data_IF_417464182000
#
_entry.id   IF_417464182000
#
_cell.length_a   1.000
_cell.length_b   1.000
_cell.length_c   1.000
_cell.angle_alpha   90.00
_cell.angle_beta   90.00
_cell.angle_gamma   90.00
#
_symmetry.space_group_name_H-M   'P 1'
#
loop_
_entity.id
_entity.type
_entity.pdbx_description
1 polymer ?
#
# COMPACT_ATOMS: atom_id res chain seq x y z
N UNK A 1 50.72 -13.35 15.65
CA UNK A 1 50.06 -14.51 15.02
C UNK A 1 48.51 -13.99 15.98
N UNK A 2 47.40 -13.35 15.27
CA UNK A 2 46.36 -13.29 15.65
C UNK A 2 45.86 -15.03 15.22
N UNK A 3 45.00 -15.67 16.43
CA UNK A 3 44.46 -16.69 16.51
C UNK A 3 42.97 -16.42 16.60
N UNK A 4 42.31 -16.61 15.58
CA UNK A 4 40.94 -16.26 15.70
C UNK A 4 40.11 -18.21 15.91
N UNK A 5 39.24 -17.99 16.74
CA UNK A 5 38.39 -19.22 16.94
C UNK A 5 37.55 -19.72 15.62
N UNK A 6 37.51 -20.52 15.43
CA UNK A 6 36.93 -21.20 14.57
C UNK A 6 35.19 -20.98 14.77
N UNK A 7 34.60 -20.24 13.98
CA UNK A 7 33.16 -19.64 14.03
C UNK A 7 32.80 -18.65 14.80
N UNK A 8 32.42 -17.73 14.48
CA UNK A 8 31.81 -16.12 15.20
C UNK A 8 30.24 -16.83 14.98
N UNK A 9 29.20 -16.42 15.84
CA UNK A 9 27.82 -16.69 15.63
C UNK A 9 27.43 -15.30 14.14
N UNK A 10 27.07 -15.90 13.63
CA UNK A 10 27.11 -14.87 12.42
C UNK A 10 25.60 -14.04 12.59
N UNK A 11 24.34 -14.96 13.53
CA UNK A 11 23.34 -14.64 13.98
C UNK A 11 23.06 -13.95 15.52
N UNK A 12 21.99 -13.44 15.69
CA UNK A 12 21.89 -13.30 17.09
C UNK A 12 20.18 -12.63 16.93
N UNK A 13 19.45 -12.63 18.19
CA UNK A 13 18.39 -12.58 17.83
C UNK A 13 18.22 -11.64 19.46
N UNK A 14 17.47 -10.43 19.69
CA UNK A 14 16.75 -10.05 21.09
C UNK A 14 15.85 -9.59 20.96
N UNK A 15 14.90 -9.85 22.22
CA UNK A 15 13.69 -9.69 21.97
C UNK A 15 13.43 -8.58 23.26
N UNK A 16 12.43 -7.30 23.31
CA UNK A 16 12.56 -7.13 24.73
C UNK A 16 12.00 -7.63 25.38
N UNK A 17 11.32 -6.33 26.61
CA UNK A 17 11.05 -6.66 27.96
C UNK A 17 9.19 -6.31 27.05
N UNK A 18 8.06 -6.95 27.54
CA UNK A 18 6.77 -6.04 27.16
C UNK A 18 6.61 -4.77 27.71
N UNK A 19 6.83 -3.86 26.96
CA UNK A 19 6.07 -2.58 27.16
C UNK A 19 4.49 -2.31 27.56
N UNK A 20 4.26 -1.90 28.57
CA UNK A 20 2.36 -1.45 29.09
C UNK A 20 2.38 -0.40 29.33
N UNK A 21 1.64 -0.14 28.36
CA UNK A 21 1.05 1.33 28.07
C UNK A 21 -0.08 1.78 29.71
N UNK A 22 -0.13 0.87 30.39
CA UNK A 22 -1.57 0.82 31.08
C UNK A 22 -2.80 0.90 30.76
N UNK A 23 -3.08 1.21 29.66
CA UNK A 23 -4.10 1.67 28.90
C UNK A 23 -3.75 1.17 27.60
N UNK A 24 -5.34 1.15 27.14
CA UNK A 24 -5.33 0.95 24.99
C UNK A 24 -4.78 2.10 24.68
N UNK A 25 -3.91 2.01 23.96
CA UNK A 25 -3.53 3.48 22.92
C UNK A 25 -3.10 2.94 21.26
N UNK A 26 -3.26 3.98 20.53
CA UNK A 26 -3.17 3.99 19.52
C UNK A 26 -1.88 4.15 19.01
N UNK A 27 -0.81 2.69 18.77
CA UNK A 27 0.83 3.47 18.28
C UNK A 27 0.65 3.46 17.11
N UNK A 28 1.25 5.09 17.16
CA UNK A 28 2.06 5.84 16.07
C UNK A 28 3.63 4.93 15.55
N UNK A 29 4.34 5.84 14.70
CA UNK A 29 5.24 5.58 14.23
C UNK A 29 6.41 5.20 15.15
N UNK A 30 7.21 4.25 14.52
CA UNK A 30 8.57 4.08 15.57
C UNK A 30 9.90 4.46 14.95
N UNK A 31 10.49 4.75 15.46
CA UNK A 31 12.15 5.37 15.10
C UNK A 31 13.02 4.26 15.65
N UNK A 32 14.53 4.26 15.17
CA UNK A 32 15.71 3.32 15.23
C UNK A 32 16.50 3.87 15.23
N UNK A 33 17.65 3.91 15.88
CA UNK A 33 18.93 4.68 16.13
C UNK A 33 20.10 3.21 16.11
N UNK A 34 20.72 2.81 15.15
CA UNK A 34 21.83 1.73 14.70
C UNK A 34 22.84 2.14 13.84
N UNK A 35 23.58 1.42 14.47
CA UNK A 35 25.00 0.93 13.45
C UNK A 35 25.14 -0.47 12.75
N UNK A 36 25.33 -0.30 11.30
CA UNK A 36 24.99 -1.49 10.60
C UNK A 36 26.41 -1.55 9.75
N UNK A 37 27.67 -1.83 10.04
CA UNK A 37 28.97 -1.66 9.26
C UNK A 37 28.51 -2.72 8.10
N UNK A 38 29.67 -2.66 6.75
CA UNK A 38 29.82 -2.85 5.79
C UNK A 38 29.66 -4.56 6.02
N UNK A 39 28.48 -5.47 5.34
CA UNK A 39 28.34 -6.90 5.37
C UNK A 39 27.84 -7.47 6.83
N UNK A 40 27.42 -6.41 7.70
CA UNK A 40 26.19 -6.54 8.70
C UNK A 40 25.14 -6.69 8.34
N UNK A 41 23.74 -6.83 8.84
CA UNK A 41 22.63 -6.60 8.58
C UNK A 41 21.69 -6.28 10.23
N UNK A 42 21.25 -5.61 9.65
CA UNK A 42 19.85 -5.42 11.53
C UNK A 42 18.78 -5.23 11.01
N UNK A 43 17.32 -5.83 11.31
CA UNK A 43 16.29 -5.97 11.71
C UNK A 43 15.30 -5.66 12.20
N UNK A 44 14.72 -4.78 12.26
CA UNK A 44 13.31 -4.72 13.23
C UNK A 44 12.20 -4.82 13.14
N UNK A 45 11.45 -5.70 13.78
CA UNK A 45 10.13 -6.01 14.11
C UNK A 45 9.41 -5.51 15.00
N UNK A 46 8.03 -5.32 15.21
CA UNK A 46 7.17 -5.43 16.13
C UNK A 46 5.85 -6.39 16.47
N UNK A 47 5.18 -6.40 17.36
CA UNK A 47 4.29 -6.80 17.77
C UNK A 47 3.47 -5.70 18.65
N UNK A 48 1.87 -5.93 18.75
CA UNK A 48 0.85 -5.12 19.76
C UNK A 48 -0.08 -6.45 19.94
N UNK A 49 -0.10 -6.41 21.49
CA UNK A 49 -1.58 -6.98 21.92
C UNK A 49 -2.39 -6.46 22.73
N UNK A 50 -3.37 -6.70 22.63
CA UNK A 50 -4.92 -6.49 23.34
C UNK A 50 -4.26 -6.27 24.97
N UNK A 51 -4.02 -7.41 25.19
CA UNK A 51 -4.37 -8.20 26.61
C UNK A 51 -2.85 -8.60 26.90
N UNK A 52 -2.05 -8.98 26.19
CA UNK A 52 -0.83 -9.28 26.50
C UNK A 52 -0.37 -10.93 26.35
N UNK A 53 -1.45 -11.53 25.73
CA UNK A 53 -2.00 -13.18 26.04
C UNK A 53 -1.43 -13.43 24.45
N UNK A 54 -2.47 -13.04 23.91
CA UNK A 54 -2.68 -12.72 22.25
C UNK A 54 -1.69 -11.71 21.52
N UNK A 55 -0.93 -12.54 20.98
CA UNK A 55 0.67 -12.12 20.04
C UNK A 55 0.36 -12.03 18.61
N UNK A 56 -0.35 -10.95 17.66
CA UNK A 56 -0.31 -11.37 16.20
C UNK A 56 1.11 -11.68 16.10
N UNK A 57 1.63 -12.39 14.56
CA UNK A 57 2.72 -12.30 14.23
C UNK A 57 3.39 -11.09 14.19
N UNK A 58 4.89 -11.18 13.84
CA UNK A 58 5.99 -10.21 14.29
C UNK A 58 5.90 -9.49 13.07
N UNK A 59 5.84 -7.87 12.81
CA UNK A 59 5.52 -6.96 11.95
C UNK A 59 6.66 -6.61 11.50
N UNK A 60 7.10 -7.49 9.89
CA UNK A 60 8.91 -6.39 10.03
C UNK A 60 9.04 -5.27 9.60
N UNK A 61 10.04 -4.27 10.08
CA UNK A 61 10.04 -3.02 9.17
C UNK A 61 10.69 -3.38 8.40
N UNK A 62 10.18 -2.85 6.91
CA UNK A 62 11.55 -2.01 6.03
C UNK A 62 12.66 -1.98 5.78
N UNK A 63 14.22 -2.49 5.77
CA UNK A 63 15.20 -2.39 6.03
C UNK A 63 15.58 -1.22 5.36
N UNK A 64 15.27 -0.37 4.81
CA UNK A 64 15.78 1.02 3.80
C UNK A 64 14.86 2.13 4.95
N UNK A 65 13.81 1.80 5.56
CA UNK A 65 13.47 2.63 6.93
C UNK A 65 14.02 2.54 8.25
N UNK A 66 15.53 2.16 8.04
CA UNK A 66 16.32 1.90 9.52
C UNK A 66 17.55 2.89 9.71
N UNK A 67 16.80 4.13 9.14
CA UNK A 67 17.80 5.23 9.52
C UNK A 67 16.65 6.59 10.58
N UNK A 68 17.75 7.19 11.48
CA UNK A 68 17.32 7.98 12.53
C UNK A 68 16.65 9.35 12.26
N UNK A 69 16.86 9.33 10.58
CA UNK A 69 17.06 10.82 10.01
C UNK A 69 15.66 10.64 9.38
N UNK A 70 15.07 9.44 9.08
CA UNK A 70 13.51 9.51 7.97
C UNK A 70 12.52 9.70 9.56
N UNK A 71 11.18 9.78 8.37
CA UNK A 71 9.68 10.22 9.02
C UNK A 71 9.15 9.30 10.17
N UNK A 72 10.21 8.02 10.47
CA UNK A 72 9.51 7.09 11.01
C UNK A 72 8.65 6.39 10.29
N UNK A 73 8.26 4.74 11.24
CA UNK A 73 7.53 3.43 10.61
C UNK A 73 6.36 3.15 10.79
N UNK A 74 4.84 3.51 10.45
CA UNK A 74 3.79 3.49 10.94
C UNK A 74 4.07 1.98 11.78
N UNK A 75 3.14 1.34 12.60
CA UNK A 75 3.01 -0.07 12.86
C UNK A 75 1.87 -0.14 12.53
N UNK A 76 1.71 -1.12 11.47
CA UNK A 76 0.46 -1.61 10.95
C UNK A 76 -0.13 -2.78 11.65
N UNK A 77 0.09 -2.53 12.71
CA UNK A 77 -0.72 -4.03 13.69
C UNK A 77 -1.99 -3.54 13.97
N UNK A 78 -2.83 -4.42 14.34
CA UNK A 78 -4.46 -3.68 14.75
C UNK A 78 -4.84 -3.26 16.10
N UNK A 79 -5.35 -2.12 16.25
CA UNK A 79 -5.65 -1.54 17.16
C UNK A 79 -6.82 -0.93 17.99
N UNK A 80 -7.09 -0.25 18.82
CA UNK A 80 -6.15 0.10 20.07
C UNK A 80 -4.90 -1.29 20.00
N UNK A 81 -3.80 -1.03 21.07
CA UNK A 81 -3.54 -2.21 21.50
C UNK A 81 -3.00 -1.54 23.07
N UNK A 82 -2.65 -2.49 24.23
CA UNK A 82 -1.67 -1.88 25.46
C UNK A 82 -0.60 -2.24 25.40
N UNK A 83 -0.40 -3.24 24.87
CA UNK A 83 1.30 -4.18 25.14
C UNK A 83 1.84 -4.00 23.72
N UNK A 84 3.06 -3.94 23.95
CA UNK A 84 4.15 -3.73 22.36
C UNK A 84 5.71 -4.49 22.93
N UNK A 85 5.38 -5.39 21.74
CA UNK A 85 7.51 -5.79 22.18
C UNK A 85 7.89 -5.82 20.41
N UNK A 86 9.00 -5.06 20.73
CA UNK A 86 10.07 -5.11 19.42
C UNK A 86 11.16 -6.61 19.69
N UNK A 87 11.31 -6.59 18.73
CA UNK A 87 12.67 -7.61 18.04
C UNK A 87 13.65 -7.33 16.75
N UNK A 88 15.19 -7.41 17.38
CA UNK A 88 15.94 -6.97 16.54
C UNK A 88 16.99 -8.57 16.19
N UNK A 89 17.24 -8.61 14.84
CA UNK A 89 17.32 -9.55 14.35
C UNK A 89 18.52 -9.22 13.84
N UNK A 90 20.03 -9.64 13.92
CA UNK A 90 21.48 -8.74 13.87
C UNK A 90 22.30 -9.72 13.24
N UNK A 91 22.64 -9.68 12.23
CA UNK A 91 23.45 -10.80 11.27
C UNK A 91 24.95 -10.01 11.19
N UNK A 92 25.70 -11.07 10.85
CA UNK A 92 27.23 -10.48 10.51
C UNK A 92 27.86 -11.64 9.54
N UNK A 93 28.39 -10.77 7.91
CA UNK A 93 29.33 -12.40 7.84
C UNK A 93 30.85 -11.37 7.68
N UNK A 94 31.05 -10.69 9.01
CA UNK A 94 32.48 -10.07 8.93
C UNK A 94 32.73 -10.10 10.28
N UNK A 95 33.80 -10.98 10.05
CA UNK A 95 34.00 -11.84 12.12
C UNK A 95 34.31 -10.75 12.93
N UNK A 96 35.01 -9.64 12.44
CA UNK A 96 34.87 -8.71 13.60
C UNK A 96 34.45 -7.38 13.52
N UNK A 97 33.43 -7.76 12.76
CA UNK A 97 31.92 -6.43 12.47
C UNK A 97 30.84 -6.81 13.29
N UNK A 98 30.01 -6.10 13.98
CA UNK A 98 28.74 -6.28 14.56
C UNK A 98 27.93 -5.69 14.39
N UNK A 99 26.61 -5.43 13.56
CA UNK A 99 25.36 -4.63 14.02
C UNK A 99 25.38 -4.44 15.25
N UNK A 100 24.82 -2.65 15.50
CA UNK A 100 24.41 -2.54 16.58
C UNK A 100 23.12 -1.48 16.76
N UNK A 101 22.12 -2.30 18.02
CA UNK A 101 21.22 -1.13 17.85
C UNK A 101 20.90 -0.49 19.27
N UNK A 102 21.10 1.15 19.31
CA UNK A 102 21.13 1.92 20.30
C UNK A 102 19.69 2.29 20.66
N UNK A 103 18.60 2.57 20.10
CA UNK A 103 17.64 3.45 20.60
C UNK A 103 16.71 2.61 19.67
N UNK A 104 15.17 2.51 20.35
CA UNK A 104 13.94 2.27 19.68
C UNK A 104 13.10 3.42 20.34
N UNK A 105 12.06 4.12 19.49
CA UNK A 105 11.55 5.20 20.45
C UNK A 105 10.10 4.59 19.25
N UNK A 106 9.35 4.62 20.06
CA UNK A 106 7.87 4.35 19.87
C UNK A 106 6.83 5.62 19.80
N UNK A 107 6.07 6.38 19.29
CA UNK A 107 5.30 7.30 19.08
C UNK A 107 3.58 6.11 19.61
N UNK A 108 2.82 6.80 20.82
CA UNK A 108 1.52 6.00 20.96
C UNK A 108 0.29 7.55 21.48
N UNK A 109 -1.09 6.99 20.88
CA UNK A 109 -1.60 8.27 21.64
C UNK A 109 -2.57 7.66 22.74
N UNK A 110 -2.93 8.32 23.53
CA UNK A 110 -3.74 7.65 24.77
C UNK A 110 -4.80 8.06 24.72
N UNK A 111 -5.48 8.95 23.91
CA UNK A 111 -6.74 9.11 23.48
C UNK A 111 -7.20 8.71 22.37
N UNK A 112 -8.20 7.99 22.15
CA UNK A 112 -8.56 6.95 21.21
C UNK A 112 -9.50 7.80 20.19
N UNK A 113 -9.44 7.26 18.71
CA UNK A 113 -10.55 7.69 18.13
C UNK A 113 -11.36 7.01 18.26
N UNK A 114 -11.94 5.73 18.58
CA UNK A 114 -12.93 4.73 18.65
C UNK A 114 -12.13 3.79 19.87
N UNK A 115 -12.60 3.06 20.54
CA UNK A 115 -12.23 2.13 21.61
C UNK A 115 -12.45 0.61 20.85
N UNK A 116 -12.85 0.71 19.58
CA UNK A 116 -13.25 -0.37 18.80
C UNK A 116 -13.18 -0.27 17.43
N UNK A 117 -12.62 -1.02 16.24
CA UNK A 117 -13.01 -0.86 14.83
C UNK A 117 -12.66 -2.11 14.60
N UNK A 118 -13.60 -3.06 13.97
CA UNK A 118 -13.53 -4.05 13.24
C UNK A 118 -14.03 -4.01 12.08
N UNK A 119 -13.05 -4.41 11.11
CA UNK A 119 -13.85 -4.52 9.32
C UNK A 119 -13.58 -6.07 8.99
N UNK A 120 -14.63 -5.47 7.57
CA UNK A 120 -14.54 -6.76 6.78
C UNK A 120 -14.58 -6.09 5.23
N UNK A 121 -13.72 -7.04 4.13
CA UNK A 121 -14.42 -6.29 2.71
C UNK A 121 -14.92 -7.66 2.39
N UNK A 122 -15.88 -7.67 1.42
CA UNK A 122 -16.67 -8.56 0.52
C UNK A 122 -16.93 -8.00 -1.00
N UNK A 123 -16.86 -9.44 -1.97
CA UNK A 123 -16.62 -10.29 -2.15
C UNK A 123 -15.70 -10.11 -1.43
N UNK A 124 -14.84 -11.97 -0.67
CA UNK A 124 -12.71 -12.06 -0.10
C UNK A 124 -13.13 -13.02 -1.73
N UNK A 125 -13.32 -13.45 -2.66
CA UNK A 125 -13.06 -14.03 -3.92
C UNK A 125 -13.46 -13.19 -5.19
N UNK A 126 -12.70 -12.08 -5.12
CA UNK A 126 -13.42 -11.37 -6.90
C UNK A 126 -12.44 -11.91 -7.32
N UNK A 127 -13.05 -12.09 -9.07
CA UNK A 127 -12.28 -12.51 -10.31
C UNK A 127 -10.78 -11.62 -10.39
N UNK A 128 -9.88 -12.61 -10.69
CA UNK A 128 -8.80 -11.51 -10.80
C UNK A 128 -8.76 -10.73 -11.95
N UNK A 129 -8.26 -9.32 -12.20
CA UNK A 129 -8.00 -8.32 -13.39
C UNK A 129 -9.46 -8.14 -13.79
N UNK A 130 -10.35 -8.53 -13.09
CA UNK A 130 -11.77 -7.60 -13.40
C UNK A 130 -12.24 -6.98 -12.42
N UNK A 131 -12.70 -5.88 -12.91
CA UNK A 131 -13.99 -4.95 -12.20
C UNK A 131 -14.81 -5.87 -11.40
N UNK A 132 -14.64 -5.90 -9.68
CA UNK A 132 -15.15 -6.00 -8.96
C UNK A 132 -16.16 -4.91 -7.94
N UNK A 133 -17.48 -5.07 -7.26
CA UNK A 133 -17.90 -4.28 -7.19
C UNK A 133 -17.97 -4.82 -5.47
N UNK A 134 -16.70 -4.13 -4.53
CA UNK A 134 -16.57 -3.95 -3.24
C UNK A 134 -17.55 -3.20 -2.19
N UNK A 135 -17.35 -4.11 -0.82
CA UNK A 135 -18.32 -3.07 0.13
C UNK A 135 -17.21 -3.33 1.56
N UNK A 136 -16.14 -2.31 1.99
CA UNK A 136 -16.11 -2.84 3.52
C UNK A 136 -16.72 -1.90 4.27
N UNK A 137 -16.42 -3.30 5.31
CA UNK A 137 -17.51 -2.54 6.18
C UNK A 137 -16.49 -2.32 7.77
N UNK A 138 -16.79 -1.25 8.50
CA UNK A 138 -16.30 -0.87 9.81
C UNK A 138 -17.71 -1.11 10.81
N UNK A 139 -17.34 -1.74 11.84
CA UNK A 139 -18.09 -1.89 12.54
C UNK A 139 -17.62 -1.29 13.93
N UNK A 140 -17.61 -0.05 14.23
CA UNK A 140 -17.59 1.25 15.01
C UNK A 140 -17.90 0.95 16.21
N UNK A 141 -17.43 0.87 17.51
CA UNK A 141 -17.54 1.45 18.98
C UNK A 141 -16.96 2.49 19.41
N UNK A 142 -17.38 4.01 19.51
CA UNK A 142 -17.36 4.91 20.31
C UNK A 142 -17.49 4.86 21.56
N UNK A 143 -16.59 5.56 22.54
CA UNK A 143 -16.74 5.45 24.10
C UNK A 143 -16.86 7.07 23.81
N UNK A 144 -16.99 7.56 25.34
CA UNK A 144 -17.71 8.55 25.52
C UNK A 144 -16.38 9.62 25.64
N UNK A 145 -15.53 9.23 25.86
CA UNK A 145 -13.88 10.14 26.09
C UNK A 145 -13.27 9.90 24.45
N UNK A 146 -13.72 9.11 23.31
CA UNK A 146 -13.48 8.91 22.41
C UNK A 146 -13.77 10.02 21.26
N UNK A 147 -12.53 10.19 20.61
CA UNK A 147 -12.38 10.98 19.79
C UNK A 147 -13.41 11.30 18.64
N UNK A 148 -13.55 10.22 18.06
CA UNK A 148 -14.48 9.71 16.73
C UNK A 148 -13.40 9.72 15.95
N UNK A 149 -13.99 9.81 14.13
CA UNK A 149 -12.78 9.99 13.03
C UNK A 149 -13.82 10.54 12.33
N UNK A 150 -12.74 10.97 11.07
CA UNK A 150 -13.53 11.84 9.89
C UNK A 150 -12.45 11.15 8.83
N UNK A 151 -11.30 10.28 8.76
CA UNK A 151 -10.78 9.80 7.88
C UNK A 151 -10.57 7.89 7.67
N UNK A 152 -10.71 7.78 6.43
CA UNK A 152 -10.59 5.76 6.80
C UNK A 152 -9.75 6.07 5.18
N UNK A 153 -9.00 5.77 5.48
CA UNK A 153 -8.19 4.97 4.88
C UNK A 153 -8.19 3.07 4.68
N UNK A 154 -8.36 2.55 3.33
CA UNK A 154 -8.90 1.33 2.58
C UNK A 154 -7.66 0.76 2.04
N UNK A 155 -6.69 0.07 1.87
CA UNK A 155 -5.34 -0.44 1.11
C UNK A 155 -5.74 -1.24 0.08
N UNK A 156 -6.92 -1.26 -0.78
CA UNK A 156 -7.23 -1.21 -1.86
C UNK A 156 -7.79 -0.12 -2.61
N UNK A 157 -7.10 0.20 -3.79
CA UNK A 157 -7.87 1.28 -4.74
C UNK A 157 -9.06 1.31 -5.39
N UNK A 158 -10.07 2.30 -5.09
CA UNK A 158 -10.87 2.00 -5.97
C UNK A 158 -11.95 3.13 -6.34
N UNK A 159 -12.65 3.42 -7.15
CA UNK A 159 -13.74 4.14 -7.38
C UNK A 159 -15.01 3.95 -6.39
N UNK A 160 -15.22 4.96 -5.44
CA UNK A 160 -16.36 5.10 -4.62
C UNK A 160 -17.38 4.91 -5.21
N UNK A 161 -18.39 4.39 -4.89
CA UNK A 161 -20.23 4.51 -5.29
C UNK A 161 -21.07 4.79 -4.69
N UNK A 162 -20.99 4.85 -3.21
CA UNK A 162 -21.77 4.73 -2.09
C UNK A 162 -21.00 4.64 -1.11
N UNK A 163 -21.09 5.66 0.24
CA UNK A 163 -20.80 5.60 1.75
C UNK A 163 -22.07 5.86 2.16
N UNK A 164 -22.09 4.61 3.60
CA UNK A 164 -23.33 4.71 4.40
C UNK A 164 -22.81 4.73 5.57
N UNK A 165 -23.27 5.32 6.27
CA UNK A 165 -23.24 5.68 8.10
C UNK A 165 -24.76 5.13 8.96
N UNK A 166 -24.49 3.63 9.92
CA UNK A 166 -26.00 3.34 10.52
C UNK A 166 -27.31 2.77 9.93
N UNK A 167 -26.64 2.72 8.16
CA UNK A 167 -27.62 2.16 7.28
C UNK A 167 -28.12 3.57 6.24
N UNK A 168 -27.52 4.44 6.89
CA UNK A 168 -27.76 6.10 5.83
C UNK A 168 -27.22 6.25 4.86
N UNK A 169 -27.80 6.26 3.60
CA UNK A 169 -26.73 7.18 3.02
C UNK A 169 -26.23 8.56 3.01
N UNK A 170 -25.09 8.51 3.20
CA UNK A 170 -24.64 9.97 3.09
C UNK A 170 -24.50 10.46 1.26
N UNK A 171 -25.37 11.67 1.39
CA UNK A 171 -25.42 12.53 -0.06
C UNK A 171 -23.68 12.73 0.03
N UNK A 172 -23.67 13.03 -1.11
CA UNK A 172 -21.96 12.85 -2.13
C UNK A 172 -21.65 13.97 -2.40
N UNK A 173 -21.83 15.09 -1.01
CA UNK A 173 -21.28 16.35 -0.60
C UNK A 173 -20.88 16.04 0.60
N UNK A 174 -21.15 15.04 1.04
CA UNK A 174 -20.85 14.35 2.71
C UNK A 174 -19.95 14.00 2.81
N UNK A 175 -19.33 13.86 1.81
CA UNK A 175 -17.71 13.13 1.92
C UNK A 175 -16.73 13.46 0.57
N UNK A 176 -15.23 13.35 0.81
CA UNK A 176 -14.49 13.90 -0.31
C UNK A 176 -13.80 12.49 -0.65
N UNK A 177 -13.44 11.93 -1.55
CA UNK A 177 -12.88 10.52 -2.06
C UNK A 177 -11.38 10.51 -3.33
N UNK A 178 -10.73 10.25 -3.00
CA UNK A 178 -9.66 10.06 -3.77
C UNK A 178 -8.83 8.51 -3.49
N UNK A 179 -7.97 7.80 -4.85
CA UNK A 179 -7.24 6.77 -4.46
C UNK A 179 -6.23 6.74 -5.05
N UNK A 180 -4.76 6.26 -5.05
CA UNK A 180 -3.53 5.63 -5.29
C UNK A 180 -2.94 4.44 -5.52
N UNK A 181 -1.29 4.21 -4.83
CA UNK A 181 -0.84 2.90 -5.26
C UNK A 181 -1.33 2.80 -3.38
N UNK A 182 -1.25 3.31 -2.68
CA UNK A 182 -1.73 2.83 -1.15
C UNK A 182 -2.83 2.51 -0.67
N UNK A 183 -3.76 3.03 -1.36
CA UNK A 183 -5.24 2.71 -0.84
C UNK A 183 -6.65 4.09 -1.63
N UNK A 184 -7.85 3.73 -1.35
CA UNK A 184 -8.76 4.59 -1.12
C UNK A 184 -8.73 5.49 0.37
N UNK A 185 -8.53 6.81 0.14
CA UNK A 185 -9.12 7.91 0.58
C UNK A 185 -10.30 8.00 0.87
N UNK A 186 -11.27 7.87 2.03
CA UNK A 186 -12.48 8.73 2.47
C UNK A 186 -12.23 9.74 3.24
N UNK A 187 -12.23 11.20 3.26
CA UNK A 187 -12.92 11.98 4.21
C UNK A 187 -14.40 12.57 4.69
N UNK A 188 -14.82 12.34 5.42
CA UNK A 188 -16.35 12.79 5.74
C UNK A 188 -16.13 13.99 6.02
N UNK A 189 -17.51 15.07 5.79
CA UNK A 189 -17.40 16.12 6.25
C UNK A 189 -17.62 16.38 7.49
N UNK A 190 -17.73 17.60 8.19
CA UNK A 190 -17.81 17.80 9.58
C UNK A 190 -19.01 17.71 9.75
N UNK A 191 -20.02 17.48 8.99
CA UNK A 191 -21.71 17.16 10.10
C UNK A 191 -21.63 15.58 9.63
N UNK A 192 -20.44 14.58 9.38
CA UNK A 192 -20.56 13.18 9.02
C UNK A 192 -19.57 12.62 9.44
N UNK A 193 -18.72 13.08 10.50
CA UNK A 193 -17.81 12.59 11.48
C UNK A 193 -18.40 11.55 12.58
N UNK A 194 -17.71 10.66 12.27
CA UNK A 194 -18.02 9.40 13.22
C UNK A 194 -18.14 9.92 14.35
N UNK A 195 -18.62 10.13 15.18
CA UNK A 195 -18.32 10.25 16.99
C UNK A 195 -19.76 9.40 17.50
N UNK A 196 -20.24 8.50 17.25
CA UNK A 196 -21.05 7.58 17.96
C UNK A 196 -20.83 6.44 17.54
N UNK A 197 -20.97 4.76 18.20
CA UNK A 197 -21.37 3.64 17.46
C UNK A 197 -22.15 3.49 16.47
N UNK A 198 -21.32 2.37 15.62
CA UNK A 198 -22.63 2.01 13.95
C UNK A 198 -21.51 1.33 13.08
N UNK A 199 -22.17 1.28 12.10
CA UNK A 199 -21.51 0.69 11.03
C UNK A 199 -21.14 1.49 9.92
N UNK A 200 -19.94 1.84 9.08
CA UNK A 200 -20.03 2.58 7.87
C UNK A 200 -19.64 1.30 7.26
N UNK A 201 -19.84 1.81 6.38
CA UNK A 201 -19.99 0.96 4.16
C UNK A 201 -19.38 1.51 3.71
N UNK A 202 -18.33 1.26 2.83
CA UNK A 202 -17.88 2.00 1.70
C UNK A 202 -18.28 0.98 0.59
N UNK A 203 -19.17 1.45 -0.24
CA UNK A 203 -19.23 0.61 -1.79
C UNK A 203 -18.45 1.53 -2.77
N UNK A 204 -17.47 0.10 -3.20
CA UNK A 204 -16.46 0.80 -4.37
C UNK A 204 -16.14 -0.16 -5.78
N UNK A 205 -16.17 0.11 -6.48
CA UNK A 205 -15.42 -0.48 -7.69
C UNK A 205 -13.81 -0.44 -7.71
N UNK A 206 -13.63 -1.85 -8.18
CA UNK A 206 -12.06 -1.88 -7.84
C UNK A 206 -11.48 -3.22 -8.51
N UNK A 207 -10.26 -3.17 -9.09
CA UNK A 207 -9.41 -4.61 -9.43
C UNK A 207 -8.59 -5.11 -8.79
N UNK A 208 -8.68 -6.30 -8.48
CA UNK A 208 -7.44 -7.07 -8.14
C UNK A 208 -6.46 -7.22 -9.18
N UNK A 209 -5.34 -7.26 -8.74
CA UNK A 209 -4.56 -7.41 -9.40
C UNK A 209 -3.35 -8.37 -9.25
N UNK A 210 -3.56 -9.12 -7.83
CA UNK A 210 -2.40 -9.88 -7.04
C UNK A 210 -2.85 -11.12 -6.74
N UNK A 211 -2.91 -12.16 -6.75
CA UNK A 211 -3.60 -13.90 -6.42
C UNK A 211 -3.93 -13.41 -5.28
N UNK A 212 -3.31 -12.90 -4.24
CA UNK A 212 -3.65 -12.65 -2.70
C UNK A 212 -3.59 -11.31 -2.60
N UNK A 213 -4.47 -10.42 -1.54
CA UNK A 213 -4.25 -9.04 -0.82
C UNK A 213 -4.71 -9.10 0.73
N UNK A 214 -4.16 -8.83 1.45
CA UNK A 214 -4.48 -8.47 2.58
C UNK A 214 -5.58 -6.85 2.63
N UNK A 215 -6.53 -6.39 2.81
CA UNK A 215 -6.67 -5.36 2.33
C UNK A 215 -7.43 -4.62 4.31
N UNK A 216 -6.09 -4.28 4.54
CA UNK A 216 -6.17 -3.39 5.97
C UNK A 216 -6.71 -2.15 5.83
N UNK A 217 -7.72 -1.63 6.81
CA UNK A 217 -7.90 -0.38 6.73
C UNK A 217 -7.34 0.48 8.04
N UNK A 218 -7.35 1.82 8.17
CA UNK A 218 -7.17 2.56 9.08
C UNK A 218 -8.41 3.49 9.38
N UNK A 219 -8.36 4.47 10.43
CA UNK A 219 -9.17 5.27 10.62
C UNK A 219 -8.46 6.82 11.95
N UNK A 220 -8.71 7.60 11.36
CA UNK A 220 -8.37 8.98 12.05
C UNK A 220 -8.74 10.48 12.04
N UNK A 221 -8.47 11.45 12.52
CA UNK A 221 -9.70 12.61 12.88
C UNK A 221 -8.59 13.29 12.63
N UNK A 222 -9.18 14.39 11.64
CA UNK A 222 -8.73 15.75 11.06
C UNK A 222 -7.00 15.58 10.47
N UNK A 223 -6.08 16.22 10.73
CA UNK A 223 -4.88 16.54 9.97
C UNK A 223 -3.96 15.41 10.86
N UNK A 224 -4.55 14.67 11.67
CA UNK A 224 -3.56 13.19 12.45
C UNK A 224 -2.67 12.94 11.97
N UNK A 225 -1.77 12.94 12.29
CA UNK A 225 -0.69 12.17 12.21
C UNK A 225 -0.46 10.68 12.46
N UNK A 226 -1.32 10.37 13.37
CA UNK A 226 -1.68 9.11 13.93
C UNK A 226 -2.85 8.40 13.44
N UNK A 227 -2.59 7.52 13.11
CA UNK A 227 -4.23 6.54 12.43
C UNK A 227 -4.32 5.24 13.55
N UNK A 228 -5.34 4.87 14.09
CA UNK A 228 -5.99 3.73 14.60
C UNK A 228 -5.91 2.50 13.40
N UNK A 229 -5.17 1.71 13.04
CA UNK A 229 -5.30 0.37 12.46
C UNK A 229 -6.30 -0.52 12.87
N UNK A 230 -7.57 -0.45 11.58
CA UNK A 230 -8.57 -1.20 12.09
C UNK A 230 -8.49 -2.95 12.82
N UNK A 231 -9.11 -3.43 13.13
CA UNK A 231 -8.74 -4.77 13.38
C UNK A 231 -9.74 -5.57 12.55
N UNK A 232 -9.42 -6.78 11.85
CA UNK A 232 -10.05 -7.68 10.93
C UNK A 232 -11.17 -8.69 12.23
N UNK A 233 -12.29 -8.03 11.92
CA UNK A 233 -13.86 -8.87 12.08
C UNK A 233 -13.64 -10.75 12.08
N UNK A 234 -12.80 -11.34 11.55
CA UNK A 234 -12.19 -12.50 11.68
C UNK A 234 -11.06 -12.83 10.88
N UNK A 235 -10.13 -14.13 10.98
CA UNK A 235 -8.64 -13.81 10.84
C UNK A 235 -8.83 -13.72 9.37
N UNK A 236 -9.68 -14.01 8.57
CA UNK A 236 -9.61 -13.80 6.62
C UNK A 236 -10.90 -12.61 6.33
N UNK A 237 -11.36 -12.32 7.15
CA UNK A 237 -11.68 -11.22 6.79
C UNK A 237 -11.38 -9.76 6.22
N UNK A 238 -10.48 -10.05 5.92
CA UNK A 238 -9.44 -9.15 4.50
C UNK A 238 -9.12 -9.28 3.45
N UNK A 239 -8.79 -10.78 3.75
CA UNK A 239 -7.90 -11.77 3.22
C UNK A 239 -8.57 -12.04 1.47
N UNK A 240 -8.51 -10.94 0.54
CA UNK A 240 -8.93 -11.13 -0.86
C UNK A 240 -7.84 -12.45 -1.54
N UNK A 241 -9.14 -13.16 -1.86
CA UNK A 241 -7.87 -14.56 -2.67
C UNK A 241 -8.80 -14.72 -4.44
N UNK A 242 -7.78 -14.03 -5.45
CA UNK A 242 -8.48 -13.96 -6.74
C UNK A 242 -9.02 -14.91 -7.37
N UNK A 243 -10.11 -15.08 -7.36
CA UNK A 243 -10.21 -16.43 -7.97
C UNK A 243 -10.81 -16.66 -9.62
N UNK A 244 -10.62 -17.43 -10.21
CA UNK A 244 -10.36 -17.78 -11.82
C UNK A 244 -9.16 -17.24 -12.69
N UNK A 245 -9.25 -18.41 -13.88
CA UNK A 245 -7.53 -18.33 -14.85
C UNK A 245 -8.09 -16.87 -15.45
N UNK A 246 -7.56 -15.76 -14.76
CA UNK A 246 -7.27 -14.63 -15.82
C UNK A 246 -6.65 -15.30 -16.96
N UNK A 247 -6.97 -15.22 -18.22
CA UNK A 247 -6.51 -15.18 -19.17
C UNK A 247 -5.36 -14.86 -20.00
N UNK A 248 -5.38 -13.14 -19.11
CA UNK A 248 -4.50 -12.48 -19.70
C UNK A 248 -3.85 -10.96 -18.59
N UNK A 249 -2.54 -11.38 -18.73
CA UNK A 249 -1.66 -10.32 -17.86
C UNK A 249 -2.30 -8.99 -17.67
N UNK A 250 -2.75 -8.14 -18.74
CA UNK A 250 -3.14 -7.10 -18.75
C UNK A 250 -4.57 -6.90 -18.93
N UNK A 251 -5.40 -6.46 -18.17
CA UNK A 251 -6.86 -6.48 -17.86
C UNK A 251 -7.24 -5.39 -19.45
N UNK A 252 -8.19 -5.62 -19.58
CA UNK A 252 -9.32 -4.91 -20.91
C UNK A 252 -8.94 -3.27 -20.25
N UNK A 253 -9.21 -2.99 -19.13
CA UNK A 253 -9.70 -1.66 -18.80
C UNK A 253 -8.07 -1.46 -17.92
N UNK A 254 -7.09 -2.00 -17.86
CA UNK A 254 -5.84 -1.87 -17.04
C UNK A 254 -4.95 -0.83 -17.71
N UNK A 255 -4.99 -0.51 -18.90
CA UNK A 255 -4.41 0.80 -19.60
C UNK A 255 -5.40 2.12 -19.51
N UNK A 256 -4.44 2.94 -18.78
CA UNK A 256 -4.97 4.30 -19.32
C UNK A 256 -4.31 5.19 -19.15
N UNK A 257 -4.54 6.44 -20.06
CA UNK A 257 -3.87 7.73 -20.63
C UNK A 257 -4.27 8.76 -20.27
N UNK A 258 -3.79 9.60 -19.08
CA UNK A 258 -4.38 10.90 -18.56
C UNK A 258 -3.62 11.98 -19.94
N UNK A 259 -4.67 12.94 -19.77
CA UNK A 259 -3.92 14.16 -20.51
C UNK A 259 -3.81 13.85 -21.68
N UNK A 260 -5.32 13.40 -22.74
CA UNK A 260 -5.24 12.73 -23.97
C UNK A 260 -6.54 13.48 -24.29
N UNK A 261 -6.57 14.43 -25.60
CA UNK A 261 -5.08 14.67 -26.42
C UNK A 261 -4.15 15.50 -25.45
N UNK A 262 -2.70 15.04 -25.61
CA UNK A 262 -1.40 15.75 -24.44
C UNK A 262 -0.91 17.04 -25.17
N UNK A 263 -0.64 17.97 -24.59
CA UNK A 263 0.27 18.84 -24.72
C UNK A 263 1.33 19.01 -23.89
N UNK A 264 2.31 18.77 -24.42
CA UNK A 264 3.91 18.38 -24.14
C UNK A 264 4.40 20.02 -23.21
N UNK A 265 3.07 21.56 -23.61
CA UNK A 265 3.56 22.56 -22.89
C UNK A 265 2.73 22.58 -21.76
N UNK A 266 1.52 21.77 -21.45
CA UNK A 266 0.60 21.73 -20.01
C UNK A 266 1.52 20.26 -19.00
N UNK A 267 2.16 19.71 -19.58
CA UNK A 267 3.02 18.67 -18.46
C UNK A 267 3.45 17.52 -19.19
N UNK A 268 3.74 16.46 -18.77
CA UNK A 268 3.32 14.93 -19.38
C UNK A 268 2.08 14.44 -19.52
N UNK A 269 1.90 13.48 -20.65
CA UNK A 269 0.94 12.48 -20.55
C UNK A 269 0.92 11.47 -19.35
N UNK A 270 0.40 11.07 -18.51
CA UNK A 270 0.54 10.01 -17.67
C UNK A 270 0.05 8.85 -18.46
N UNK A 271 0.89 7.68 -18.24
CA UNK A 271 0.26 6.17 -18.96
C UNK A 271 0.01 5.51 -17.37
N UNK A 272 -0.73 5.09 -16.91
CA UNK A 272 -1.22 4.25 -16.13
C UNK A 272 -1.39 2.50 -16.77
N UNK A 273 -0.45 1.44 -16.52
CA UNK A 273 -0.88 -0.06 -16.59
C UNK A 273 -0.65 -0.95 -15.29
N UNK A 274 -1.87 -1.18 -15.53
CA UNK A 274 -2.15 -2.50 -14.07
C UNK A 274 -1.97 -4.03 -14.91
N UNK A 275 -0.44 -3.98 -13.90
CA UNK A 275 -0.71 -5.97 -14.48
C UNK A 275 -1.14 -6.57 -13.88
N UNK A 276 -1.80 -7.83 -13.66
CA UNK A 276 -2.79 -8.59 -13.34
C UNK A 276 -2.22 -10.00 -13.37
N UNK A 277 -1.54 -11.31 -12.33
CA UNK A 277 -1.16 -11.99 -12.07
C UNK A 277 -0.04 -12.61 -13.02
N UNK A 278 1.02 -11.30 -12.65
CA UNK A 278 2.52 -11.80 -12.96
C UNK A 278 2.72 -12.63 -11.60
N UNK A 279 2.86 -13.52 -11.47
CA UNK A 279 3.90 -14.59 -10.27
C UNK A 279 5.14 -14.39 -10.36
N UNK A 280 6.25 -14.16 -11.11
CA UNK A 280 7.28 -13.46 -11.29
C UNK A 280 7.24 -12.19 -12.00
N UNK A 281 8.54 -11.62 -11.67
CA UNK A 281 8.90 -9.96 -12.53
C UNK A 281 8.94 -10.78 -13.94
N UNK A 282 7.70 -10.17 -15.01
CA UNK A 282 8.32 -10.64 -16.36
C UNK A 282 8.60 -9.56 -16.68
N UNK A 283 9.18 -9.94 -18.43
CA UNK A 283 9.55 -8.59 -18.99
C UNK A 283 8.44 -7.32 -19.92
N UNK A 284 8.27 -6.26 -19.22
CA UNK A 284 7.46 -5.16 -20.26
C UNK A 284 8.22 -4.98 -21.00
N UNK A 285 7.51 -4.41 -22.58
CA UNK A 285 7.93 -3.36 -23.14
C UNK A 285 6.92 -2.46 -23.23
N UNK A 286 6.75 -1.36 -23.46
CA UNK A 286 5.96 0.11 -23.50
C UNK A 286 6.47 0.60 -24.78
N UNK A 287 5.66 1.08 -26.00
CA UNK A 287 6.63 1.68 -26.93
C UNK A 287 5.17 2.32 -27.65
N UNK A 288 5.94 3.71 -27.89
CA UNK A 288 4.62 4.47 -28.72
C UNK A 288 5.57 4.56 -30.53
N UNK A 289 4.28 4.21 -31.50
CA UNK A 289 4.41 3.95 -33.20
C UNK A 289 3.66 5.14 -33.50
N UNK A 290 4.19 5.57 -34.39
CA UNK A 290 3.49 6.63 -35.18
C UNK A 290 2.13 5.42 -36.11
N UNK A 291 1.38 5.98 -36.98
CA UNK A 291 0.42 5.72 -37.65
C UNK A 291 1.07 4.35 -38.75
N UNK A 292 2.14 4.69 -39.27
CA UNK A 292 2.83 4.57 -39.85
C UNK A 292 3.62 3.17 -39.07
N UNK A 293 3.13 2.65 -38.31
CA UNK A 293 4.12 1.76 -37.46
C UNK A 293 5.60 1.42 -37.27
N UNK A 294 5.73 3.04 -37.27
CA UNK A 294 7.69 3.21 -36.95
C UNK A 294 7.55 3.76 -35.46
N UNK A 295 8.25 3.25 -34.92
CA UNK A 295 8.99 3.30 -33.35
C UNK A 295 9.04 4.47 -33.38
N UNK A 296 8.50 5.34 -32.12
CA UNK A 296 9.08 6.76 -32.04
C UNK A 296 9.68 6.76 -30.73
N UNK A 297 9.23 6.44 -29.59
CA UNK A 297 10.07 6.71 -28.04
C UNK A 297 9.45 4.89 -27.63
N UNK A 298 10.16 4.25 -26.79
CA UNK A 298 9.97 3.20 -25.98
C UNK A 298 10.51 4.07 -24.40
N UNK A 299 9.31 3.36 -23.97
CA UNK A 299 8.89 3.85 -22.63
C UNK A 299 9.46 3.12 -21.48
N UNK A 300 9.35 2.04 -21.56
CA UNK A 300 9.44 0.85 -21.11
C UNK A 300 10.09 -0.43 -21.50
N UNK A 301 11.63 -0.86 -21.18
CA UNK A 301 12.29 -1.67 -22.22
C UNK A 301 13.10 -3.18 -22.00
N UNK A 302 11.46 -4.06 -21.82
CA UNK A 302 11.84 -5.39 -21.68
C UNK A 302 12.39 -5.69 -19.95
N UNK A 303 12.21 -4.67 -18.92
CA UNK A 303 12.55 -4.94 -17.95
C UNK A 303 11.65 -5.72 -16.95
N UNK A 304 11.76 -6.56 -16.32
CA UNK A 304 10.78 -7.21 -15.08
C UNK A 304 10.38 -6.41 -14.39
N UNK A 305 8.90 -6.87 -14.73
CA UNK A 305 7.48 -6.02 -13.94
C UNK A 305 7.12 -7.07 -13.21
N UNK A 306 7.13 -6.75 -12.08
CA UNK A 306 6.04 -7.24 -11.41
C UNK A 306 4.72 -7.06 -11.35
N UNK A 307 3.32 -8.16 -10.70
CA UNK A 307 2.10 -7.58 -10.88
C UNK A 307 1.82 -6.18 -9.90
N UNK A 308 0.63 -5.62 -10.21
CA UNK A 308 0.39 -4.55 -9.83
C UNK A 308 0.42 -3.29 -10.89
N UNK A 309 0.20 -1.77 -10.35
CA UNK A 309 0.11 -0.56 -11.27
C UNK A 309 1.47 -0.28 -11.39
N UNK A 310 1.55 0.12 -12.75
CA UNK A 310 2.77 1.14 -13.22
C UNK A 310 2.37 2.58 -13.66
N UNK A 311 3.26 3.37 -13.25
CA UNK A 311 2.90 4.90 -14.13
C UNK A 311 4.15 5.35 -14.47
N UNK A 312 4.07 5.45 -16.07
CA UNK A 312 4.70 5.81 -16.95
C UNK A 312 4.61 7.39 -17.10
N UNK A 313 5.51 8.32 -17.55
CA UNK A 313 5.25 9.67 -18.06
C UNK A 313 5.55 9.45 -19.47
N UNK A 314 5.21 10.47 -20.54
CA UNK A 314 5.93 10.64 -21.72
C UNK A 314 5.91 12.41 -21.82
N UNK A 315 6.71 12.82 -22.45
CA UNK A 315 7.18 14.28 -22.12
C UNK A 315 6.84 14.90 -23.32
N UNK A 316 6.58 13.50 -24.38
CA UNK A 316 5.90 14.12 -26.51
C UNK A 316 7.49 13.98 -26.88
N UNK A 317 8.50 13.38 -26.67
CA UNK A 317 9.65 13.29 -27.06
C UNK A 317 9.94 11.99 -27.72
N UNK A 318 10.80 11.82 -29.13
CA UNK A 318 10.90 10.57 -29.61
C UNK A 318 12.10 10.30 -28.70
N UNK A 319 12.88 8.55 -29.62
CA UNK A 319 14.23 8.75 -28.51
C UNK A 319 15.98 9.35 -28.76
N UNK A 320 14.96 10.34 -29.63
CA UNK A 320 16.20 11.39 -29.91
C UNK A 320 15.89 12.58 -29.38
N UNK A 321 15.08 13.09 -28.60
CA UNK A 321 15.01 13.91 -27.72
C UNK A 321 14.04 14.80 -28.08
N UNK A 322 13.57 14.95 -29.48
CA UNK A 322 13.06 15.85 -30.20
C UNK A 322 11.61 15.93 -30.44
N UNK A 323 10.69 16.85 -30.11
CA UNK A 323 9.52 16.70 -29.98
C UNK A 323 8.59 16.09 -31.16
N UNK A 324 7.94 15.04 -31.07
CA UNK A 324 6.99 14.42 -32.11
C UNK A 324 6.13 15.44 -32.91
N UNK A 325 5.75 15.15 -33.30
CA UNK A 325 4.48 15.87 -34.62
C UNK A 325 3.19 16.10 -33.80
N UNK A 326 2.46 17.05 -33.91
CA UNK A 326 1.19 16.70 -33.89
C UNK A 326 0.58 15.51 -34.44
N UNK A 327 -0.43 14.93 -34.03
CA UNK A 327 -1.06 13.54 -34.44
C UNK A 327 -1.53 12.57 -33.48
N UNK A 328 -1.97 11.49 -33.91
CA UNK A 328 -2.81 10.33 -33.14
C UNK A 328 -1.17 9.80 -33.16
N UNK A 329 -0.82 9.02 -31.71
CA UNK A 329 -0.08 7.85 -31.87
C UNK A 329 -0.38 6.56 -31.41
N UNK A 330 0.17 5.67 -31.73
CA UNK A 330 -0.42 4.02 -31.35
C UNK A 330 0.32 3.87 -29.84
N UNK A 331 -0.25 3.50 -28.12
CA UNK A 331 0.27 3.05 -27.33
C UNK A 331 0.56 1.87 -27.45
N UNK A 332 1.45 0.70 -27.70
CA UNK A 332 1.49 -0.43 -27.58
C UNK A 332 2.33 -1.09 -26.52
N UNK A 333 1.31 -1.88 -25.62
CA UNK A 333 1.87 -2.55 -23.55
C UNK A 333 1.94 -3.93 -24.41
N UNK A 334 2.97 -4.64 -24.12
CA UNK A 334 3.82 -6.13 -24.28
C UNK A 334 3.99 -6.38 -23.01
N UNK A 335 3.64 -7.59 -22.71
CA UNK A 335 4.26 -8.53 -21.85
C UNK A 335 4.27 -9.78 -21.84
N UNK A 336 5.78 -10.45 -21.56
CA UNK A 336 6.15 -11.72 -22.00
C UNK A 336 6.07 -12.27 -20.76
N UNK A 337 4.81 -12.77 -20.00
CA UNK A 337 4.06 -13.90 -19.29
C UNK A 337 4.17 -15.66 -19.85
N UNK A 338 3.81 -16.66 -18.74
CA UNK A 338 3.37 -17.48 -19.24
C UNK A 338 2.36 -17.69 -20.34
N UNK A 339 1.87 -16.55 -21.07
CA UNK A 339 1.06 -16.15 -22.05
C UNK A 339 1.48 -15.08 -22.57
N UNK A 340 2.01 -14.64 -23.83
CA UNK A 340 2.34 -13.27 -23.99
C UNK A 340 0.84 -11.98 -24.10
N UNK A 341 1.09 -11.38 -23.65
CA UNK A 341 -0.05 -10.74 -23.57
C UNK A 341 0.28 -9.22 -24.38
N UNK A 342 -0.60 -8.81 -24.85
CA UNK A 342 -0.92 -7.19 -25.76
C UNK A 342 -1.63 -6.27 -25.76
N UNK A 343 -1.57 -4.94 -25.63
CA UNK A 343 -2.56 -3.99 -25.12
C UNK A 343 -2.19 -2.85 -26.37
N UNK A 344 -2.92 -2.23 -26.66
CA UNK A 344 -2.87 -1.37 -27.81
C UNK A 344 -3.83 -0.09 -27.79
N UNK A 345 -3.63 1.06 -27.57
CA UNK A 345 -4.58 2.44 -27.80
C UNK A 345 -3.80 3.67 -28.38
N UNK A 346 -4.72 4.59 -28.86
CA UNK A 346 -4.41 5.71 -29.10
C UNK A 346 -3.95 7.36 -28.30
N UNK A 347 -2.69 7.49 -28.53
CA UNK A 347 -2.87 8.70 -27.81
C UNK A 347 -2.43 10.09 -28.66
N UNK A 348 -3.53 11.14 -28.65
CA UNK A 348 -3.68 11.96 -29.16
C UNK A 348 -2.77 13.24 -28.85
N UNK A 349 -1.65 13.96 -29.58
CA UNK A 349 -0.53 14.83 -29.23
C UNK A 349 -1.33 16.66 -29.62
N UNK A 350 -1.25 17.17 -29.13
CA UNK A 350 -1.40 18.79 -29.49
C UNK A 350 -0.82 19.87 -28.98
N UNK A 351 -0.09 20.71 -29.85
CA UNK A 351 0.78 21.60 -28.80
C UNK A 351 0.74 23.00 -29.09
#
# INVERSE_FOLDING_TARGET
>A
VEVFGEGFRAEGTFESEVFDAGQPVNFGKAWFAGQTPPGTVLQVQFRTSADGEAWPEWHRVPAWDLAEVGDGVALTAPEPARFLQYRAVMETRAPLSAPRLMQVKVAFGEQLFARAVSGAIAPLRPVLGEETAFTYTLDVEIGSEDLGFDRVHIGLPGMVRQVRFAGLALPEDGYEVWWDDEGLWLVLGEEHHVSRSGRLEVEFASVLLRPTLVVQAAVALGDSADWQHVRPEAEDAWTLVGEGVVSRALPRTGVSVRSNPFNAASGPAQIQIDLAKVQHPQALTVTLYDLAGRKRRVLWDGQPAAAGRKRLEWDGRDDSGRLVAPGHYLLRVEIDADRADVWTGLVGVVY
#
